data_IF_745299636853
#
_entry.id   IF_745299636853
#
_cell.length_a   1.000
_cell.length_b   1.000
_cell.length_c   1.000
_cell.angle_alpha   90.00
_cell.angle_beta   90.00
_cell.angle_gamma   90.00
#
_symmetry.space_group_name_H-M   'P 1'
#
loop_
_entity.id
_entity.type
_entity.pdbx_description
1 polymer ?
#
# COMPACT_ATOMS: atom_id res chain seq x y z
N UNK A 1 14.51 1.32 -4.30
CA UNK A 1 15.58 1.01 -5.70
C UNK A 1 17.09 0.92 -5.58
N UNK A 2 17.65 2.01 -4.08
CA UNK A 2 19.07 2.43 -3.92
C UNK A 2 19.54 1.38 -2.93
N UNK A 3 18.28 0.70 -2.26
CA UNK A 3 18.91 -0.64 -1.10
C UNK A 3 19.75 -1.95 -2.26
N UNK A 4 18.47 -2.21 -3.36
CA UNK A 4 18.89 -3.39 -4.10
C UNK A 4 20.19 -3.14 -4.62
N UNK A 5 20.34 -1.88 -5.08
CA UNK A 5 21.52 -1.51 -5.97
C UNK A 5 22.87 -1.88 -4.99
N UNK A 6 22.95 -1.46 -3.44
CA UNK A 6 24.08 -1.30 -2.42
C UNK A 6 24.18 -2.67 -2.10
N UNK A 7 23.39 -3.13 -2.48
CA UNK A 7 23.57 -4.99 -1.53
C UNK A 7 24.24 -5.57 -3.16
N UNK A 8 23.78 -5.10 -3.91
CA UNK A 8 24.20 -5.69 -5.30
C UNK A 8 25.92 -5.34 -5.22
N UNK A 9 26.04 -4.20 -5.04
CA UNK A 9 27.16 -3.99 -5.38
C UNK A 9 28.44 -4.46 -4.30
N UNK A 10 27.62 -4.08 -3.06
CA UNK A 10 28.79 -4.74 -2.06
C UNK A 10 28.59 -6.28 -2.12
N UNK A 11 27.88 -7.19 -2.32
CA UNK A 11 27.60 -8.82 -2.44
C UNK A 11 28.72 -8.66 -3.67
N UNK A 12 29.12 -7.69 -4.51
CA UNK A 12 30.16 -8.31 -5.68
C UNK A 12 31.46 -7.69 -5.08
N UNK A 13 31.59 -7.13 -4.41
CA UNK A 13 32.79 -6.77 -4.17
C UNK A 13 33.45 -7.99 -3.03
N UNK A 14 32.34 -8.21 -1.93
CA UNK A 14 32.50 -9.19 -1.25
C UNK A 14 32.94 -10.63 -1.85
N UNK A 15 32.35 -10.61 -3.22
CA UNK A 15 32.69 -11.77 -4.21
C UNK A 15 33.79 -11.66 -4.83
N UNK A 16 34.11 -10.62 -5.24
CA UNK A 16 35.72 -10.64 -5.99
C UNK A 16 37.13 -10.69 -5.15
N UNK A 17 36.48 -10.16 -3.80
CA UNK A 17 37.75 -10.08 -2.35
C UNK A 17 37.69 -11.59 -2.21
N UNK A 18 36.94 -12.52 -2.07
CA UNK A 18 36.84 -14.03 -1.77
C UNK A 18 37.60 -14.66 -2.40
N UNK A 19 37.19 -14.19 -4.43
CA UNK A 19 37.92 -15.35 -5.33
C UNK A 19 38.94 -14.84 -5.26
N UNK A 20 39.44 -13.37 -5.14
CA UNK A 20 40.97 -13.29 -4.75
C UNK A 20 41.86 -13.58 -4.00
N UNK A 21 41.41 -13.80 -2.75
CA UNK A 21 41.86 -13.71 -1.62
C UNK A 21 42.11 -15.55 -1.29
N UNK A 22 41.27 -16.23 -2.02
CA UNK A 22 40.92 -18.04 -1.72
C UNK A 22 41.26 -18.62 -3.51
N UNK A 23 41.68 -17.90 -4.35
CA UNK A 23 41.90 -18.23 -5.57
C UNK A 23 40.65 -19.38 -5.97
N UNK A 24 39.74 -18.47 -5.61
CA UNK A 24 38.23 -19.63 -6.15
C UNK A 24 38.20 -19.22 -7.62
N UNK A 25 38.22 -20.28 -8.52
CA UNK A 25 37.32 -20.09 -10.20
C UNK A 25 36.18 -18.91 -9.96
N UNK A 26 36.13 -17.97 -11.56
CA UNK A 26 34.98 -17.22 -11.27
C UNK A 26 33.54 -17.42 -11.18
N UNK A 27 33.35 -18.81 -12.02
CA UNK A 27 31.99 -19.02 -11.83
C UNK A 27 31.29 -19.53 -10.96
N UNK A 28 32.40 -19.83 -9.50
CA UNK A 28 32.38 -20.59 -8.31
C UNK A 28 31.85 -18.60 -7.78
N UNK A 29 32.81 -17.88 -8.33
CA UNK A 29 32.25 -16.27 -7.53
C UNK A 29 30.68 -15.51 -7.83
N UNK A 30 30.32 -16.46 -9.37
CA UNK A 30 28.61 -16.04 -9.71
C UNK A 30 28.03 -16.80 -8.13
N UNK A 31 28.14 -17.68 -7.86
CA UNK A 31 27.43 -18.30 -7.13
C UNK A 31 27.72 -17.44 -5.16
N UNK A 32 28.57 -17.46 -5.23
CA UNK A 32 29.19 -16.31 -3.95
C UNK A 32 28.57 -15.16 -3.91
N UNK A 33 28.58 -14.48 -4.94
CA UNK A 33 27.42 -13.06 -5.23
C UNK A 33 26.39 -13.36 -5.02
N UNK A 34 25.76 -14.01 -5.64
CA UNK A 34 24.11 -14.43 -5.25
C UNK A 34 23.68 -14.62 -4.15
N UNK A 35 24.37 -15.69 -3.57
CA UNK A 35 24.26 -16.17 -1.56
C UNK A 35 24.36 -14.98 -0.84
N UNK A 36 25.26 -13.95 -1.03
CA UNK A 36 25.85 -12.68 -0.15
C UNK A 36 24.78 -11.77 -0.75
N UNK A 37 24.15 -11.70 -2.34
CA UNK A 37 23.09 -11.06 -2.69
C UNK A 37 21.55 -10.88 -1.80
N UNK A 38 21.31 -11.81 -1.67
CA UNK A 38 19.90 -12.73 -1.00
C UNK A 38 20.69 -12.60 0.57
N UNK A 39 21.54 -13.32 1.26
CA UNK A 39 21.85 -13.11 2.80
C UNK A 39 21.91 -11.63 2.78
N UNK A 40 22.22 -10.51 2.14
CA UNK A 40 21.99 -8.99 2.88
C UNK A 40 20.82 -8.92 2.82
N UNK A 41 20.05 -8.99 1.73
CA UNK A 41 18.18 -8.76 1.79
C UNK A 41 17.65 -9.14 3.12
N UNK A 42 18.07 -10.50 3.24
CA UNK A 42 17.28 -11.25 4.42
C UNK A 42 17.52 -10.47 5.37
N UNK A 43 18.78 -10.30 6.22
CA UNK A 43 19.57 -9.82 6.86
C UNK A 43 18.86 -8.13 7.07
N UNK A 44 18.47 -7.71 6.42
CA UNK A 44 17.91 -6.04 6.08
C UNK A 44 16.27 -5.92 6.63
N UNK A 45 15.54 -7.42 6.15
CA UNK A 45 14.64 -7.59 6.59
C UNK A 45 14.35 -8.07 7.96
N UNK A 46 15.34 -8.74 8.25
CA UNK A 46 15.70 -9.29 9.55
C UNK A 46 15.36 -8.08 10.98
N UNK A 47 16.09 -6.79 10.33
CA UNK A 47 16.04 -5.42 11.41
C UNK A 47 14.80 -5.35 11.27
N UNK A 48 13.80 -4.77 10.44
CA UNK A 48 12.67 -4.63 10.30
C UNK A 48 11.87 -5.47 11.08
N UNK A 49 12.21 -6.92 10.87
CA UNK A 49 11.42 -7.86 11.98
C UNK A 49 11.42 -7.76 13.34
N UNK A 50 12.56 -7.90 13.84
CA UNK A 50 13.25 -7.61 14.95
C UNK A 50 12.36 -5.71 15.56
N UNK A 51 12.52 -5.39 15.12
CA UNK A 51 11.76 -3.64 15.09
C UNK A 51 10.66 -3.87 15.63
N UNK A 52 9.57 -4.82 14.73
CA UNK A 52 8.26 -5.68 15.21
C UNK A 52 7.86 -6.37 16.15
N UNK A 53 8.82 -6.82 16.49
CA UNK A 53 9.13 -7.30 18.15
C UNK A 53 8.47 -6.22 19.42
N UNK A 54 8.90 -5.22 19.53
CA UNK A 54 8.86 -4.30 20.18
C UNK A 54 7.41 -3.75 20.18
N UNK A 55 6.22 -4.17 19.23
CA UNK A 55 5.11 -3.36 18.86
C UNK A 55 4.15 -5.06 19.85
N UNK A 56 3.52 -3.76 20.68
CA UNK A 56 2.17 -4.83 21.35
C UNK A 56 1.15 -4.65 20.17
N UNK A 57 0.40 -6.17 19.82
CA UNK A 57 -0.24 -6.38 18.82
C UNK A 57 -1.29 -6.79 19.40
N UNK A 58 -1.63 -6.77 20.72
CA UNK A 58 -2.90 -6.84 21.45
C UNK A 58 -4.23 -5.52 21.42
N UNK A 59 -3.36 -4.43 21.72
CA UNK A 59 -3.97 -2.96 21.86
C UNK A 59 -3.75 -2.21 20.35
N UNK A 60 -4.53 -1.21 19.91
CA UNK A 60 -3.84 -0.28 19.50
C UNK A 60 -2.74 0.45 19.56
N UNK A 61 -1.82 0.77 18.34
CA UNK A 61 -0.47 1.59 18.59
C UNK A 61 -1.06 2.51 19.28
N UNK A 62 -0.05 3.10 19.74
CA UNK A 62 -0.14 4.54 20.73
C UNK A 62 0.72 5.21 19.69
N UNK A 63 1.80 4.90 19.00
CA UNK A 63 2.30 5.64 17.96
C UNK A 63 2.57 4.62 16.78
N UNK A 64 2.91 4.76 15.44
CA UNK A 64 3.50 4.19 14.09
C UNK A 64 5.46 3.78 15.05
N UNK A 65 5.55 2.55 14.75
CA UNK A 65 6.87 2.20 14.54
C UNK A 65 7.19 2.33 13.15
N UNK A 66 8.70 3.34 13.38
CA UNK A 66 8.89 4.29 12.44
C UNK A 66 9.95 3.26 11.52
N UNK A 67 10.68 2.16 12.42
CA UNK A 67 11.23 1.30 11.18
C UNK A 67 10.69 0.08 10.51
N UNK A 68 9.55 -0.36 11.37
CA UNK A 68 8.16 -0.72 10.29
C UNK A 68 7.62 0.17 9.71
N UNK A 69 7.50 1.16 9.53
CA UNK A 69 7.04 2.34 8.90
C UNK A 69 8.12 2.40 7.53
N UNK A 70 9.41 1.90 7.73
CA UNK A 70 10.33 2.11 6.56
C UNK A 70 10.30 0.86 5.71
N UNK A 71 10.11 -0.30 6.64
CA UNK A 71 10.94 -1.57 6.21
C UNK A 71 9.49 -1.78 5.20
N UNK A 72 8.09 -1.50 5.63
CA UNK A 72 7.12 -1.36 4.80
C UNK A 72 7.10 -0.79 3.34
N UNK A 73 7.72 0.66 4.07
CA UNK A 73 7.92 1.74 2.42
C UNK A 73 8.66 0.79 1.31
N UNK A 74 10.01 0.21 2.19
CA UNK A 74 11.47 -0.35 1.18
C UNK A 74 11.10 -1.53 0.11
N UNK A 75 10.23 -2.56 1.38
CA UNK A 75 9.69 -4.11 0.53
C UNK A 75 8.28 -3.45 -0.23
N UNK A 76 7.79 -2.40 -0.28
CA UNK A 76 6.95 -1.83 -1.15
C UNK A 76 7.46 -1.58 -2.29
N UNK A 77 8.37 -0.31 -2.43
CA UNK A 77 9.81 -0.21 -3.35
C UNK A 77 10.17 -1.24 -3.95
N UNK A 78 10.78 -1.89 -3.57
CA UNK A 78 11.36 -2.92 -4.06
C UNK A 78 10.12 -4.07 -5.03
N UNK A 79 9.13 -4.52 -4.49
CA UNK A 79 7.81 -4.65 -5.23
C UNK A 79 7.36 -4.17 -6.47
N UNK A 80 7.51 -3.12 -5.84
CA UNK A 80 6.79 -2.07 -7.21
C UNK A 80 8.27 -2.33 -8.51
N UNK A 81 9.32 -2.00 -7.89
CA UNK A 81 10.87 -2.01 -9.20
C UNK A 81 10.37 -3.42 -9.39
N UNK A 82 10.53 -4.42 -9.09
CA UNK A 82 10.93 -5.59 -9.64
C UNK A 82 9.42 -6.37 -10.37
N UNK A 83 8.18 -5.64 -10.21
CA UNK A 83 7.26 -5.62 -11.01
C UNK A 83 7.01 -4.99 -12.32
N UNK A 84 8.25 -4.33 -12.24
CA UNK A 84 8.19 -3.21 -13.77
C UNK A 84 6.83 -2.13 -13.41
N UNK A 85 6.62 -2.37 -12.41
CA UNK A 85 5.59 -0.47 -12.36
C UNK A 85 5.50 0.30 -13.21
N UNK A 86 4.51 1.27 -13.83
CA UNK A 86 5.51 2.82 -14.62
C UNK A 86 4.21 3.46 -13.99
N UNK A 87 4.15 3.98 -12.79
CA UNK A 87 3.18 4.71 -12.14
C UNK A 87 2.37 6.53 -13.29
N UNK A 88 1.93 6.71 -13.17
CA UNK A 88 1.27 7.51 -13.73
C UNK A 88 0.38 8.72 -12.89
N UNK A 89 0.14 9.76 -12.27
CA UNK A 89 -0.46 10.58 -11.14
C UNK A 89 -1.02 11.82 -12.11
N UNK A 90 -2.37 11.57 -11.68
CA UNK A 90 -2.82 13.31 -11.57
C UNK A 90 -3.85 13.44 -10.26
N UNK A 91 -3.81 14.86 -10.10
CA UNK A 91 -5.01 15.27 -9.15
C UNK A 91 -3.83 15.34 -7.79
N UNK A 92 -2.85 15.42 -7.77
CA UNK A 92 -2.15 15.31 -6.67
C UNK A 92 -2.00 16.61 -5.69
N UNK A 93 -2.27 16.93 -6.25
CA UNK A 93 -1.99 18.68 -5.92
C UNK A 93 -3.02 19.10 -4.89
N UNK A 94 -4.51 18.20 -4.97
CA UNK A 94 -5.90 18.06 -4.47
C UNK A 94 -5.30 17.33 -2.76
N UNK A 95 -4.19 16.93 -2.41
CA UNK A 95 -4.28 15.97 -1.49
C UNK A 95 -3.73 17.05 -0.44
N UNK A 96 -4.69 16.76 0.84
CA UNK A 96 -3.82 17.50 2.44
C UNK A 96 -2.79 17.18 2.14
N UNK A 97 -2.13 18.01 3.04
CA UNK A 97 -0.60 18.58 3.50
C UNK A 97 -0.59 18.85 4.70
N UNK A 98 -1.40 19.68 5.32
CA UNK A 98 -1.73 20.09 6.98
C UNK A 98 -2.41 18.81 7.63
N UNK A 99 -3.45 17.95 7.49
CA UNK A 99 -3.72 17.13 8.00
C UNK A 99 -3.82 15.43 7.45
N UNK A 100 -4.54 14.54 8.79
CA UNK A 100 -4.60 12.93 7.91
C UNK A 100 -5.72 12.84 6.84
N UNK A 101 -5.83 11.74 6.38
CA UNK A 101 -7.09 11.57 5.50
C UNK A 101 -7.91 10.29 5.63
N UNK A 102 -9.04 9.94 4.51
CA UNK A 102 -9.51 8.80 4.53
C UNK A 102 -9.18 8.60 2.68
N UNK A 103 -8.59 7.88 2.56
CA UNK A 103 -8.19 7.56 0.76
C UNK A 103 -9.13 6.22 0.69
N UNK A 104 -10.00 6.44 -0.57
CA UNK A 104 -10.85 5.34 -0.96
C UNK A 104 -10.67 5.10 -2.41
N UNK A 105 -10.67 3.78 -2.92
CA UNK A 105 -10.24 3.56 -4.61
C UNK A 105 -11.11 2.48 -4.39
N UNK A 106 -10.97 1.88 -6.30
CA UNK A 106 -11.29 1.00 -6.14
C UNK A 106 -10.53 -0.32 -6.19
N UNK A 107 -10.35 -1.12 -6.52
CA UNK A 107 -9.85 -2.30 -5.78
C UNK A 107 -9.61 -3.74 -6.73
N UNK A 108 -8.47 -3.23 -8.01
CA UNK A 108 -8.43 -4.45 -8.90
C UNK A 108 -7.21 -5.39 -8.81
N UNK A 109 -5.69 -5.21 -8.02
CA UNK A 109 -4.98 -5.49 -8.21
C UNK A 109 -4.21 -5.63 -6.59
N UNK A 110 -3.45 -6.73 -6.04
CA UNK A 110 -2.79 -6.30 -4.82
C UNK A 110 -2.08 -5.90 -4.79
N UNK A 111 -1.32 -5.20 -6.13
CA UNK A 111 -0.29 -4.33 -6.05
C UNK A 111 -0.85 -2.72 -5.72
N UNK A 112 -2.21 -2.41 -6.16
CA UNK A 112 -2.94 -1.20 -5.65
C UNK A 112 -2.53 -0.52 -4.41
N UNK A 113 -2.54 -1.01 -2.74
CA UNK A 113 -2.31 -0.30 -1.91
C UNK A 113 -0.82 -0.19 -1.66
N UNK A 114 0.16 -0.81 -3.33
CA UNK A 114 1.58 -0.82 -3.04
C UNK A 114 2.05 0.24 -3.26
N UNK A 115 1.38 0.64 -4.84
CA UNK A 115 1.89 1.82 -5.58
C UNK A 115 1.07 2.56 -4.97
N UNK A 116 -0.16 2.76 -4.32
CA UNK A 116 -0.17 3.88 -3.50
C UNK A 116 0.49 4.45 -2.17
N UNK A 117 1.34 3.32 -1.98
CA UNK A 117 1.91 3.36 -0.02
C UNK A 117 3.31 4.01 -1.05
N UNK A 118 4.04 3.42 -2.07
CA UNK A 118 5.15 3.78 -2.47
C UNK A 118 5.20 5.27 -3.08
N UNK A 119 4.15 5.78 -3.57
CA UNK A 119 4.53 6.65 -4.47
C UNK A 119 3.92 7.93 -3.58
N UNK A 120 2.63 7.75 -2.78
CA UNK A 120 2.25 8.64 -1.38
C UNK A 120 2.70 8.73 -0.11
N UNK A 121 4.27 8.13 -0.26
CA UNK A 121 4.88 8.37 1.36
C UNK A 121 5.24 9.44 2.08
N UNK A 122 4.96 10.77 1.51
CA UNK A 122 4.87 11.79 2.13
C UNK A 122 3.34 11.92 2.90
N UNK A 123 2.16 11.39 2.79
CA UNK A 123 0.95 11.49 3.24
C UNK A 123 0.67 10.27 4.22
N UNK A 124 1.73 9.58 4.82
CA UNK A 124 1.53 8.81 5.41
C UNK A 124 0.53 7.68 5.39
N UNK A 125 -0.02 7.06 4.27
CA UNK A 125 -1.32 6.31 4.43
C UNK A 125 -0.46 4.44 4.98
N UNK A 126 -1.91 4.48 5.78
CA UNK A 126 -1.62 2.84 6.14
C UNK A 126 -2.98 2.09 5.56
N UNK A 127 -3.40 0.87 5.61
CA UNK A 127 -4.35 0.32 4.56
C UNK A 127 -5.61 -0.28 5.56
N UNK A 128 -6.92 -0.83 5.78
CA UNK A 128 -7.61 -1.47 6.17
C UNK A 128 -7.47 -2.67 5.46
N UNK A 129 -6.93 -3.68 6.42
CA UNK A 129 -6.64 -5.06 5.47
C UNK A 129 -7.54 -5.95 5.75
N UNK A 130 -7.70 -7.03 5.27
CA UNK A 130 -8.27 -8.93 5.20
C UNK A 130 -7.10 -8.95 6.45
N UNK A 131 -7.78 -9.56 7.87
CA UNK A 131 -7.28 -11.32 8.61
C UNK A 131 -5.90 -11.33 8.41
N UNK A 132 -6.70 -12.23 7.60
CA UNK A 132 -5.18 -13.25 6.65
C UNK A 132 -4.01 -12.29 6.54
N UNK A 133 -3.93 -11.38 5.77
CA UNK A 133 -2.83 -10.28 5.36
C UNK A 133 -1.85 -9.98 6.46
N UNK A 134 -2.27 -9.73 8.06
CA UNK A 134 -1.69 -9.37 8.91
C UNK A 134 -0.79 -10.52 9.91
N UNK A 135 -1.52 -11.53 9.58
CA UNK A 135 -1.18 -13.00 9.73
C UNK A 135 0.10 -13.51 9.16
N UNK A 136 0.25 -13.04 7.51
CA UNK A 136 1.30 -13.42 6.95
C UNK A 136 2.85 -13.33 8.39
N UNK A 137 3.89 -14.83 8.11
CA UNK A 137 4.78 -14.39 8.67
C UNK A 137 5.47 -13.07 8.70
N UNK A 138 6.69 -12.97 9.53
CA UNK A 138 6.90 -11.74 9.46
C UNK A 138 6.46 -10.27 9.06
N UNK A 139 6.01 -10.11 7.54
CA UNK A 139 5.61 -9.50 7.00
C UNK A 139 3.99 -8.93 7.45
N UNK A 140 3.28 -9.60 8.32
CA UNK A 140 1.72 -8.79 9.22
C UNK A 140 2.63 -7.99 10.25
N UNK A 141 3.27 -8.89 10.95
CA UNK A 141 3.41 -7.99 12.16
C UNK A 141 4.14 -6.65 11.69
N UNK A 142 5.58 -6.79 10.92
CA UNK A 142 5.65 -5.79 10.36
C UNK A 142 4.30 -4.00 9.90
N UNK A 143 3.89 -5.16 9.17
CA UNK A 143 2.47 -3.96 8.95
C UNK A 143 1.85 -3.34 9.59
N UNK A 144 1.53 -4.20 10.64
CA UNK A 144 1.11 -3.52 12.13
C UNK A 144 1.51 -2.54 12.77
N UNK A 145 3.18 -3.05 13.06
CA UNK A 145 3.83 -1.78 13.65
C UNK A 145 3.71 -0.67 12.57
N UNK A 146 3.43 -0.57 11.54
CA UNK A 146 3.37 0.33 9.96
C UNK A 146 2.16 1.21 10.47
N UNK A 147 0.85 0.42 11.20
CA UNK A 147 -0.12 1.35 10.90
C UNK A 147 -1.40 -0.04 10.60
N UNK A 148 -1.21 -0.87 9.57
CA UNK A 148 -2.03 -1.75 9.09
C UNK A 148 -3.46 -2.09 9.98
N UNK A 149 -4.67 -1.89 9.59
CA UNK A 149 -5.37 -2.59 10.30
C UNK A 149 -6.47 -3.62 9.65
N UNK A 150 -6.99 -4.54 10.90
CA UNK A 150 -7.44 -6.33 10.21
C UNK A 150 -8.80 -5.62 9.96
N UNK A 151 -9.59 -5.77 9.71
CA UNK A 151 -11.22 -5.48 9.39
C UNK A 151 -12.01 -7.24 9.19
N UNK A 152 -12.43 -7.56 10.43
CA UNK A 152 -13.20 -8.37 10.13
C UNK A 152 -14.70 -8.30 9.87
N UNK A 153 -15.16 -8.43 8.15
CA UNK A 153 -16.59 -8.53 8.09
C UNK A 153 -17.51 -9.17 8.03
N UNK A 154 -17.31 -10.51 8.54
CA UNK A 154 -18.03 -11.26 8.87
C UNK A 154 -18.47 -11.45 10.60
N UNK A 155 -17.97 -9.86 11.30
CA UNK A 155 -18.27 -9.76 12.53
C UNK A 155 -18.37 -7.88 13.10
N UNK A 156 -19.31 -7.47 12.46
CA UNK A 156 -20.10 -6.36 12.75
C UNK A 156 -19.15 -5.98 14.12
N UNK A 157 -19.29 -6.04 15.20
CA UNK A 157 -18.71 -6.01 16.27
C UNK A 157 -17.05 -5.60 15.96
N UNK A 158 -16.64 -6.63 15.12
CA UNK A 158 -15.41 -6.50 14.85
C UNK A 158 -14.96 -5.59 13.85
N UNK A 159 -15.62 -5.45 13.30
CA UNK A 159 -15.74 -4.42 11.95
C UNK A 159 -15.28 -2.97 12.80
N UNK A 160 -16.74 -2.56 13.40
CA UNK A 160 -17.12 -1.50 13.75
C UNK A 160 -15.60 -0.98 15.00
N UNK A 161 -14.81 -1.95 15.72
CA UNK A 161 -13.89 -1.79 16.74
C UNK A 161 -12.62 -1.42 15.72
N UNK A 162 -12.56 -1.74 14.65
CA UNK A 162 -11.53 -1.71 13.47
C UNK A 162 -11.97 0.26 12.97
N UNK A 163 -12.65 -0.03 12.90
CA UNK A 163 -13.62 1.03 11.91
C UNK A 163 -13.27 2.53 13.24
N UNK A 164 -13.37 2.37 14.54
CA UNK A 164 -13.03 3.65 15.85
C UNK A 164 -11.51 3.61 16.07
N UNK A 165 -10.78 2.33 15.96
CA UNK A 165 -9.28 2.55 15.59
C UNK A 165 -8.70 3.16 14.93
N UNK A 166 -9.26 2.62 13.60
CA UNK A 166 -8.75 3.50 12.13
C UNK A 166 -8.68 5.19 12.05
N UNK A 167 -10.26 5.68 12.87
CA UNK A 167 -10.74 6.99 12.83
C UNK A 167 -9.85 7.44 14.20
N UNK A 168 -9.52 6.88 15.15
CA UNK A 168 -8.24 6.91 16.36
C UNK A 168 -7.10 7.76 15.91
N UNK A 169 -6.34 6.94 14.93
CA UNK A 169 -4.84 6.54 14.10
C UNK A 169 -4.97 8.12 13.51
N UNK A 170 -6.36 8.71 12.72
CA UNK A 170 -6.34 9.64 11.88
C UNK A 170 -6.11 11.01 12.87
N UNK A 171 -7.12 10.49 14.14
CA UNK A 171 -7.57 12.25 14.97
C UNK A 171 -6.16 12.40 15.76
N UNK A 172 -4.92 11.23 15.94
CA UNK A 172 -4.22 11.10 16.83
C UNK A 172 -2.86 11.39 16.06
N UNK A 173 -3.11 11.87 14.66
CA UNK A 173 -1.90 12.14 13.87
C UNK A 173 -1.20 10.94 13.34
N UNK A 174 -1.43 9.54 13.66
CA UNK A 174 -0.73 8.49 13.59
C UNK A 174 -0.77 8.25 12.06
N UNK A 175 -1.26 8.63 11.33
CA UNK A 175 -1.37 7.74 9.71
C UNK A 175 -2.57 8.00 8.96
N UNK A 176 -2.71 8.77 8.01
CA UNK A 176 -3.62 8.65 7.27
C UNK A 176 -4.37 7.18 6.71
N UNK A 177 -5.80 6.64 6.27
CA UNK A 177 -5.94 6.06 6.16
C UNK A 177 -6.90 5.48 4.53
N UNK A 178 -6.02 4.21 4.13
CA UNK A 178 -6.78 3.77 2.81
C UNK A 178 -7.51 2.62 2.86
N UNK A 179 -8.55 3.25 2.34
CA UNK A 179 -10.03 1.92 2.17
C UNK A 179 -10.45 1.40 0.87
N UNK A 180 -10.86 0.14 0.46
CA UNK A 180 -11.19 -0.73 -0.46
C UNK A 180 -12.65 -0.87 -0.53
N UNK A 181 -13.55 0.42 -0.57
CA UNK A 181 -15.30 0.05 -0.38
C UNK A 181 -15.56 -0.95 -0.95
N UNK A 182 -14.88 -1.96 -2.46
CA UNK A 182 -15.33 -3.01 -2.57
C UNK A 182 -15.31 -4.12 -1.42
N UNK A 183 -14.53 -4.20 -0.52
CA UNK A 183 -14.29 -4.88 -0.24
C UNK A 183 -13.74 -6.23 -0.23
N UNK A 184 -13.22 -6.60 -1.52
CA UNK A 184 -12.05 -7.65 -2.18
C UNK A 184 -12.41 -6.89 -3.78
N UNK A 185 -11.18 -7.61 -4.85
CA UNK A 185 -10.83 -6.96 -5.76
C UNK A 185 -11.65 -7.64 -6.65
N UNK A 186 -12.21 -7.02 -7.43
CA UNK A 186 -12.94 -7.32 -8.67
C UNK A 186 -12.19 -7.89 -9.50
N UNK A 187 -12.76 -9.18 -10.25
CA UNK A 187 -11.96 -9.95 -11.29
C UNK A 187 -12.44 -9.57 -12.46
N UNK A 188 -13.68 -8.77 -12.58
CA UNK A 188 -14.36 -8.39 -13.81
C UNK A 188 -13.87 -6.67 -14.48
N UNK A 189 -13.97 -6.15 -15.22
CA UNK A 189 -13.79 -4.59 -15.82
C UNK A 189 -14.81 -4.13 -14.75
N UNK A 190 -15.79 -4.51 -14.70
CA UNK A 190 -17.06 -4.28 -13.48
C UNK A 190 -16.05 -3.82 -12.03
N UNK A 191 -16.54 -2.63 -11.50
CA UNK A 191 -16.26 -2.37 -9.81
C UNK A 191 -17.51 -2.89 -9.25
N UNK A 192 -17.26 -3.89 -8.00
CA UNK A 192 -18.17 -4.26 -6.78
C UNK A 192 -18.70 -2.90 -6.41
N UNK A 193 -20.55 -3.25 -5.74
CA UNK A 193 -20.95 -2.61 -4.93
C UNK A 193 -19.93 -1.99 -3.59
N UNK A 194 -19.85 -0.45 -3.31
CA UNK A 194 -19.31 0.08 -2.21
C UNK A 194 -19.89 -0.49 -0.72
N UNK A 195 -19.32 -1.12 -0.07
CA UNK A 195 -19.75 -1.30 1.67
C UNK A 195 -19.82 0.09 2.09
N UNK A 196 -21.15 1.16 2.14
CA UNK A 196 -20.86 2.20 3.40
C UNK A 196 -20.65 2.68 4.50
N UNK A 197 -20.47 1.20 4.83
CA UNK A 197 -19.29 1.21 6.27
C UNK A 197 -18.28 1.47 6.07
N UNK A 198 -17.41 1.46 5.17
CA UNK A 198 -16.21 1.77 5.03
C UNK A 198 -16.12 3.45 5.28
N UNK A 199 -17.06 4.47 4.85
CA UNK A 199 -17.23 5.91 5.06
C UNK A 199 -17.38 6.20 6.36
N UNK A 200 -17.40 5.37 7.73
CA UNK A 200 -17.45 5.96 8.92
C UNK A 200 -16.51 6.03 9.15
N UNK A 201 -15.42 5.83 9.06
CA UNK A 201 -13.75 5.94 9.64
C UNK A 201 -13.66 7.59 9.42
N UNK A 202 -14.20 8.43 8.05
CA UNK A 202 -13.63 9.30 7.74
C UNK A 202 -14.76 10.04 8.13
N UNK A 203 -16.06 9.88 8.94
CA UNK A 203 -17.17 10.71 9.73
C UNK A 203 -16.88 10.76 10.93
N UNK A 204 -16.26 9.44 11.48
CA UNK A 204 -16.09 9.39 13.17
C UNK A 204 -14.57 10.25 13.32
N UNK A 205 -13.74 10.26 12.29
CA UNK A 205 -12.36 10.80 12.57
C UNK A 205 -12.08 12.87 12.45
N UNK A 206 -13.32 12.88 12.17
CA UNK A 206 -13.86 14.16 11.86
C UNK A 206 -12.73 15.00 10.18
N UNK A 207 -12.28 13.62 9.45
CA UNK A 207 -11.57 13.71 7.94
C UNK A 207 -11.86 14.37 7.22
N UNK A 208 -11.23 15.05 6.40
CA UNK A 208 -11.33 14.88 4.28
C UNK A 208 -11.25 13.52 4.11
N UNK A 209 -12.35 13.47 2.78
CA UNK A 209 -12.07 11.92 1.91
C UNK A 209 -11.60 12.25 0.44
N UNK A 210 -10.55 11.36 0.40
CA UNK A 210 -9.67 11.56 -0.79
C UNK A 210 -10.62 10.56 -2.13
N UNK A 211 -11.08 10.47 -2.26
CA UNK A 211 -11.78 9.68 -3.38
C UNK A 211 -10.49 9.50 -4.79
N UNK A 212 -10.15 8.61 -4.62
CA UNK A 212 -9.24 8.35 -6.32
C UNK A 212 -9.45 7.16 -7.30
N UNK A 213 -9.17 6.89 -8.44
CA UNK A 213 -9.33 5.28 -9.05
C UNK A 213 -8.05 5.44 -9.48
N UNK A 214 -8.07 3.83 -9.02
CA UNK A 214 -6.91 3.23 -9.74
C UNK A 214 -7.20 2.16 -11.44
N UNK A 215 -5.97 1.89 -12.17
CA UNK A 215 -6.33 1.44 -13.27
C UNK A 215 -5.13 1.16 -13.74
N UNK A 216 -5.11 -0.33 -14.64
CA UNK A 216 -3.76 -0.92 -15.45
C UNK A 216 -3.30 -1.89 -14.09
N UNK A 217 -3.18 -2.00 -12.86
CA UNK A 217 -2.74 -2.53 -12.09
C UNK A 217 -3.07 -3.96 -12.06
N UNK A 218 -4.10 -4.27 -12.19
CA UNK A 218 -4.48 -5.61 -12.76
C UNK A 218 -3.51 -6.73 -13.77
N UNK A 219 -3.10 -5.32 -14.43
CA UNK A 219 -2.11 -6.19 -15.88
C UNK A 219 -0.51 -6.81 -15.44
N UNK A 220 -0.42 -6.07 -13.89
CA UNK A 220 0.66 -6.08 -13.41
C UNK A 220 1.45 -7.60 -13.08
N UNK A 221 0.36 -8.53 -12.66
CA UNK A 221 0.65 -10.22 -12.75
C UNK A 221 0.55 -10.70 -13.96
N UNK A 222 -0.11 -10.12 -14.76
CA UNK A 222 0.54 -10.55 -16.59
C UNK A 222 1.44 -10.73 -17.22
N UNK A 223 2.00 -9.07 -16.47
CA UNK A 223 3.33 -8.59 -17.52
C UNK A 223 4.21 -8.95 -16.53
N UNK A 224 4.38 -9.66 -15.44
CA UNK A 224 5.53 -9.57 -14.60
C UNK A 224 6.37 -10.42 -14.85
N UNK A 225 7.64 -10.14 -15.19
CA UNK A 225 9.08 -10.98 -15.42
C UNK A 225 9.61 -10.60 -17.23
N UNK A 226 7.97 -10.02 -17.69
CA UNK A 226 7.95 -9.97 -19.34
C UNK A 226 8.31 -8.68 -19.55
N UNK A 227 7.26 -7.28 -19.23
CA UNK A 227 7.65 -5.99 -19.56
C UNK A 227 6.81 -5.24 -18.86
N UNK A 228 7.11 -4.25 -18.77
CA UNK A 228 6.50 -2.85 -18.01
C UNK A 228 5.51 -2.80 -17.48
N UNK A 229 4.27 -2.40 -16.73
CA UNK A 229 3.29 -1.73 -16.74
C UNK A 229 3.05 -0.63 -16.27
N UNK A 230 2.07 0.26 -17.06
CA UNK A 230 1.76 1.24 -17.21
C UNK A 230 0.48 1.39 -15.99
N UNK A 231 0.45 1.94 -14.88
CA UNK A 231 -0.56 2.17 -13.74
C UNK A 231 -1.00 3.51 -13.44
N UNK A 232 -2.10 3.88 -13.12
CA UNK A 232 -2.59 5.27 -13.54
C UNK A 232 -3.64 5.45 -12.15
N UNK A 233 -2.77 6.14 -11.07
CA UNK A 233 -4.01 6.71 -10.09
C UNK A 233 -4.09 8.26 -9.97
N UNK A 234 -5.25 8.75 -10.42
CA UNK A 234 -5.92 9.99 -10.20
C UNK A 234 -6.85 10.22 -9.08
N UNK A 235 -6.78 11.47 -8.23
CA UNK A 235 -6.74 11.70 -7.36
C UNK A 235 -8.26 12.51 -8.04
N UNK A 236 -9.56 12.24 -7.45
CA UNK A 236 -10.84 12.77 -8.24
C UNK A 236 -10.71 14.07 -7.87
N UNK A 237 -11.48 14.19 -6.40
CA UNK A 237 -12.07 15.01 -5.68
C UNK A 237 -11.17 14.78 -3.78
N UNK A 238 -11.61 15.70 -3.52
CA UNK A 238 -11.07 15.96 -2.33
C UNK A 238 -12.23 16.56 -1.42
N UNK A 239 -12.71 15.92 -0.51
CA UNK A 239 -14.45 16.16 0.10
C UNK A 239 -14.26 16.83 1.53
N UNK A 240 -14.11 18.27 1.90
CA UNK A 240 -13.58 18.35 3.34
C UNK A 240 -14.53 17.93 4.03
N UNK A 241 -14.21 17.84 5.18
CA UNK A 241 -14.42 17.16 6.34
C UNK A 241 -15.95 17.34 7.29
N UNK A 242 -16.44 18.77 6.74
CA UNK A 242 -17.88 19.35 6.76
C UNK A 242 -18.60 18.66 5.97
N UNK A 243 -18.44 18.55 4.59
CA UNK A 243 -19.13 17.86 3.72
C UNK A 243 -19.27 16.29 3.74
N UNK A 244 -18.12 15.83 4.63
CA UNK A 244 -18.13 14.45 4.72
C UNK A 244 -19.21 14.23 5.68
N UNK A 245 -19.15 15.45 6.69
CA UNK A 245 -19.76 15.26 7.94
C UNK A 245 -21.48 15.33 7.72
N UNK A 246 -21.56 16.11 6.64
CA UNK A 246 -23.70 16.29 6.30
C UNK A 246 -23.75 15.35 5.90
N UNK A 247 -23.46 14.14 4.85
CA UNK A 247 -23.89 13.43 4.03
C UNK A 247 -24.19 12.02 4.61
N UNK A 248 -24.90 11.50 4.68
CA UNK A 248 -24.89 9.51 5.22
C UNK A 248 -23.76 9.15 4.34
N UNK A 249 -23.60 7.78 5.07
CA UNK A 249 -22.33 6.92 4.43
C UNK A 249 -23.12 6.31 3.38
N UNK A 250 -24.38 6.35 2.91
CA UNK A 250 -25.03 5.94 1.60
C UNK A 250 -24.65 6.77 0.69
N UNK A 251 -25.17 7.92 0.98
CA UNK A 251 -24.23 8.81 0.15
C UNK A 251 -22.92 9.29 -0.44
N UNK A 252 -22.28 8.94 0.81
CA UNK A 252 -20.79 8.79 0.56
C UNK A 252 -20.63 7.85 -0.88
N UNK A 253 -20.81 7.21 -0.37
CA UNK A 253 -20.48 5.77 -0.64
C UNK A 253 -20.91 5.82 -2.62
N UNK A 254 -21.98 6.03 -2.71
CA UNK A 254 -22.55 6.24 -3.83
C UNK A 254 -21.92 7.01 -5.14
N UNK A 255 -21.65 8.39 -3.93
CA UNK A 255 -21.03 9.90 -4.55
C UNK A 255 -19.78 9.24 -5.04
N UNK A 256 -18.97 8.58 -4.33
CA UNK A 256 -17.64 7.83 -4.20
C UNK A 256 -17.43 7.02 -5.65
N UNK A 257 -18.56 5.87 -5.40
CA UNK A 257 -18.71 5.11 -6.44
C UNK A 257 -19.04 5.63 -7.93
N UNK A 258 -20.19 6.59 -7.78
CA UNK A 258 -20.22 7.28 -9.29
C UNK A 258 -19.10 8.03 -10.20
N UNK A 259 -18.18 8.68 -9.15
CA UNK A 259 -17.37 9.36 -10.13
C UNK A 259 -16.26 8.87 -10.03
N UNK A 260 -15.67 7.45 -9.21
CA UNK A 260 -15.06 6.72 -9.51
C UNK A 260 -15.09 5.92 -11.10
N UNK A 261 -16.36 5.29 -10.93
CA UNK A 261 -16.82 4.66 -12.68
C UNK A 261 -16.83 5.53 -13.80
N UNK A 262 -17.34 6.82 -13.34
CA UNK A 262 -17.56 7.80 -14.24
C UNK A 262 -15.88 8.00 -15.06
N UNK A 263 -14.77 8.34 -14.11
CA UNK A 263 -13.18 8.04 -14.69
C UNK A 263 -12.70 6.74 -15.60
N UNK A 264 -13.23 5.80 -14.84
CA UNK A 264 -12.89 4.17 -15.35
C UNK A 264 -13.54 4.20 -17.02
N UNK A 265 -14.57 4.78 -16.95
CA UNK A 265 -15.45 4.60 -18.46
C UNK A 265 -14.71 5.61 -19.35
N UNK A 266 -14.74 7.07 -18.84
CA UNK A 266 -13.86 7.77 -19.76
C UNK A 266 -12.40 7.60 -20.24
N UNK A 267 -11.89 6.32 -19.63
CA UNK A 267 -10.55 5.74 -20.04
C UNK A 267 -10.77 4.27 -21.05
N UNK A 268 -11.55 4.01 -20.69
CA UNK A 268 -11.96 2.82 -21.12
C UNK A 268 -12.54 3.34 -22.91
N UNK A 269 -13.16 3.89 -23.07
CA UNK A 269 -13.35 5.08 -24.36
C UNK A 269 -11.89 5.32 -24.73
N UNK A 270 -11.08 5.96 -24.31
CA UNK A 270 -9.94 6.62 -24.74
C UNK A 270 -9.22 5.60 -25.41
N UNK A 271 -9.28 4.35 -24.69
CA UNK A 271 -8.18 3.13 -25.45
C UNK A 271 -8.74 2.51 -26.69
N UNK A 272 -10.30 2.74 -26.49
CA UNK A 272 -10.81 1.63 -27.66
C UNK A 272 -10.95 2.77 -29.54
N UNK A 273 -10.11 4.07 -28.94
CA UNK A 273 -9.88 5.36 -30.34
C UNK A 273 -8.85 5.19 -30.63
N UNK A 274 -7.55 5.17 -30.15
CA UNK A 274 -6.31 5.25 -30.13
C UNK A 274 -5.59 3.86 -30.55
#
# INVERSE_FOLDING_TARGET
MVNIIVFAVLALIAAVLLCALCSIKAWVGLFIFLGLFVLFQFLYLLVFYAASLTVDRSKPLPKQNKLCRAGVANVIGMMCAYAGVRPHFSGLELLPTDRRFVLVCNHRSIFDPLIIMDKLRKYNISFVSKPSNLKIPFAGRIAYGAGFLAIDRENDRNALKTILTAADYIKRDICSMGVYPEGSRSKTDEMLPFHAGSFKIAQRANAPLVITVIYGSEKIKKNLLHRRTDVYLDVLEVLPSEKVKAMSTAELSEYSRALIQARLDERAGSEQHG
#
